data_IF_398036404137
#
_entry.id   IF_398036404137
#
_cell.length_a   1.000
_cell.length_b   1.000
_cell.length_c   1.000
_cell.angle_alpha   90.00
_cell.angle_beta   90.00
_cell.angle_gamma   90.00
#
_symmetry.space_group_name_H-M   'P 1'
#
loop_
_entity.id
_entity.type
_entity.pdbx_description
1 polymer ?
#
# COMPACT_ATOMS: atom_id res chain seq x y z
N UNK A 1 -10.20 -0.07 18.91
CA UNK A 1 -9.33 -0.06 19.85
C UNK A 1 -9.84 -1.50 20.40
N UNK A 2 -9.11 -2.53 20.05
CA UNK A 2 -9.29 -3.96 20.64
C UNK A 2 -7.78 -4.40 20.33
N UNK A 3 -7.66 -5.34 21.55
CA UNK A 3 -6.59 -5.13 21.75
C UNK A 3 -5.83 -6.66 20.97
N UNK A 4 -4.20 -6.43 20.74
CA UNK A 4 -3.70 -7.14 20.21
C UNK A 4 -2.74 -8.30 21.10
N UNK A 5 -3.23 -9.60 21.07
CA UNK A 5 -2.32 -10.07 22.26
C UNK A 5 -1.25 -10.50 22.27
N UNK A 6 -0.51 -9.65 22.91
CA UNK A 6 1.60 -9.33 22.94
C UNK A 6 1.99 -10.25 23.58
N UNK A 7 2.34 -11.48 23.60
CA UNK A 7 3.25 -11.87 24.37
C UNK A 7 5.00 -11.10 24.30
N UNK A 8 5.31 -10.34 25.42
CA UNK A 8 5.88 -9.27 25.34
C UNK A 8 7.18 -10.49 25.94
N UNK A 9 7.95 -10.82 25.29
CA UNK A 9 8.98 -11.67 26.23
C UNK A 9 10.58 -10.50 26.19
N UNK A 10 10.83 -9.99 27.19
CA UNK A 10 12.10 -8.91 27.02
C UNK A 10 13.67 -10.11 27.88
N UNK A 11 13.92 -9.87 25.95
CA UNK A 11 15.67 -10.41 25.87
C UNK A 11 16.28 -9.13 24.99
N UNK A 12 17.19 -9.37 25.35
CA UNK A 12 18.37 -7.71 25.10
C UNK A 12 18.55 -7.67 23.92
N UNK A 13 18.24 -6.33 23.16
CA UNK A 13 18.98 -5.69 21.56
C UNK A 13 17.89 -6.32 20.84
N UNK A 14 16.97 -6.36 20.39
CA UNK A 14 16.11 -7.08 19.17
C UNK A 14 15.17 -5.43 18.87
N UNK A 15 14.92 -5.36 17.38
CA UNK A 15 14.30 -4.25 17.19
C UNK A 15 12.87 -4.76 16.95
N UNK A 16 12.28 -4.27 17.96
CA UNK A 16 10.56 -4.44 17.68
C UNK A 16 9.94 -4.61 16.40
N UNK A 17 9.26 -5.56 16.25
CA UNK A 17 8.57 -4.94 14.86
C UNK A 17 7.60 -4.13 14.40
N UNK A 18 6.95 -3.63 15.70
CA UNK A 18 6.19 -2.15 16.31
C UNK A 18 6.64 -1.24 15.73
N UNK A 19 8.11 -1.22 16.27
CA UNK A 19 9.24 0.29 16.33
C UNK A 19 9.50 0.54 14.43
N UNK A 20 9.51 -0.73 14.35
CA UNK A 20 10.26 -1.15 12.55
C UNK A 20 8.97 -0.38 11.91
N UNK A 21 7.49 -1.26 12.10
CA UNK A 21 6.57 -0.35 11.36
C UNK A 21 6.35 1.19 11.18
N UNK A 22 6.49 1.67 12.97
CA UNK A 22 6.08 2.85 12.77
C UNK A 22 7.01 4.16 12.27
N UNK A 23 8.77 3.62 12.42
CA UNK A 23 9.24 4.27 11.46
C UNK A 23 9.36 4.06 10.06
N UNK A 24 8.72 2.88 9.65
CA UNK A 24 8.62 2.73 8.04
C UNK A 24 7.46 4.15 7.68
N UNK A 25 6.30 3.99 8.16
CA UNK A 25 4.74 4.48 7.86
C UNK A 25 5.29 6.25 8.09
N UNK A 26 6.04 6.62 9.04
CA UNK A 26 6.61 8.01 9.20
C UNK A 26 7.97 8.43 7.91
N UNK A 27 8.54 7.81 7.22
CA UNK A 27 9.77 7.81 6.54
C UNK A 27 9.69 7.24 5.41
N UNK A 28 8.52 6.66 4.92
CA UNK A 28 8.45 5.86 3.92
C UNK A 28 8.24 6.74 2.14
N UNK A 29 8.74 6.87 1.25
CA UNK A 29 8.49 7.72 0.15
C UNK A 29 7.12 7.59 -0.91
N UNK A 30 6.81 6.28 -0.75
CA UNK A 30 5.68 5.91 -1.25
C UNK A 30 4.41 6.34 -0.19
N UNK A 31 4.20 6.63 1.02
CA UNK A 31 3.68 7.38 1.73
C UNK A 31 3.32 8.56 1.28
N UNK A 32 4.28 9.24 1.08
CA UNK A 32 4.59 10.73 1.07
C UNK A 32 3.97 10.69 -0.40
N UNK A 33 4.07 10.33 -1.21
CA UNK A 33 3.78 10.03 -2.67
C UNK A 33 2.66 10.31 -2.44
N UNK A 34 1.55 9.61 -2.12
CA UNK A 34 0.37 9.12 -1.74
C UNK A 34 -0.03 10.55 -1.32
N UNK A 35 0.33 10.69 0.00
CA UNK A 35 -0.20 12.06 0.63
C UNK A 35 -0.30 13.37 0.28
N UNK A 36 1.36 13.46 -1.19
CA UNK A 36 1.47 14.76 -1.86
C UNK A 36 0.41 14.71 -3.26
N UNK A 37 0.07 13.46 -3.54
CA UNK A 37 -1.25 13.15 -4.59
C UNK A 37 -2.57 13.70 -3.47
N UNK A 38 -2.72 13.26 -2.59
CA UNK A 38 -4.14 13.96 -1.75
C UNK A 38 -4.09 15.27 -1.67
N UNK A 39 -2.96 16.17 -1.06
CA UNK A 39 -3.07 16.94 -1.03
C UNK A 39 -3.13 17.75 -2.46
N UNK A 40 -2.48 17.67 -3.30
CA UNK A 40 -2.86 18.13 -4.66
C UNK A 40 -4.07 17.87 -5.19
N UNK A 41 -4.86 16.93 -5.12
CA UNK A 41 -6.51 16.58 -5.39
C UNK A 41 -7.31 17.96 -4.30
N UNK A 42 -7.09 17.93 -3.06
CA UNK A 42 -7.55 18.51 -2.28
C UNK A 42 -7.29 20.01 -2.67
N UNK A 43 -6.28 20.43 -3.08
CA UNK A 43 -5.60 21.77 -3.45
C UNK A 43 -7.03 21.96 -4.86
N UNK A 44 -6.94 21.35 -5.07
CA UNK A 44 -8.01 21.49 -6.76
C UNK A 44 -9.35 22.10 -6.18
N UNK A 45 -10.04 22.28 -5.02
CA UNK A 45 -11.34 22.73 -4.03
C UNK A 45 -10.98 24.25 -4.67
N UNK A 46 -9.90 24.56 -4.45
CA UNK A 46 -9.93 26.43 -4.22
C UNK A 46 -9.83 26.44 -5.97
N UNK A 47 -8.93 25.63 -6.96
CA UNK A 47 -8.91 25.85 -8.20
C UNK A 47 -10.80 26.28 -9.14
N UNK A 48 -11.18 25.29 -8.24
CA UNK A 48 -13.09 24.98 -8.74
C UNK A 48 -13.54 26.44 -8.49
N UNK A 49 -13.28 26.81 -7.00
CA UNK A 49 -13.84 27.76 -6.33
C UNK A 49 -13.69 28.92 -6.91
N UNK A 50 -14.13 29.09 -8.03
CA UNK A 50 -14.09 30.42 -8.97
C UNK A 50 -15.58 30.61 -9.89
N UNK A 51 -15.36 31.98 -9.66
CA UNK A 51 -16.36 32.39 -10.87
C UNK A 51 -15.68 33.25 -12.54
N UNK A 52 -16.19 32.77 -13.51
CA UNK A 52 -15.92 33.25 -15.16
C UNK A 52 -14.71 34.39 -14.64
N UNK A 53 -14.22 34.95 -15.67
CA UNK A 53 -13.70 36.04 -15.85
C UNK A 53 -14.57 37.21 -15.72
N UNK A 54 -14.13 38.81 -15.36
CA UNK A 54 -14.93 39.67 -16.30
C UNK A 54 -14.56 39.95 -17.37
N UNK A 55 -15.29 39.77 -18.46
CA UNK A 55 -15.16 40.46 -19.23
C UNK A 55 -15.06 42.05 -20.05
N UNK A 56 -13.83 42.55 -20.07
CA UNK A 56 -13.72 44.00 -20.40
C UNK A 56 -13.60 44.11 -21.80
N UNK A 57 -14.49 45.05 -22.55
CA UNK A 57 -14.51 45.26 -24.04
C UNK A 57 -14.16 46.94 -24.22
N UNK A 58 -14.02 47.32 -25.63
CA UNK A 58 -13.45 48.73 -25.88
C UNK A 58 -14.25 48.31 -27.68
N UNK A 59 -15.01 49.20 -27.88
CA UNK A 59 -15.49 49.14 -29.64
C UNK A 59 -15.59 50.67 -29.77
N UNK A 60 -15.45 50.95 -31.16
CA UNK A 60 -14.97 52.42 -31.44
C UNK A 60 -15.92 52.26 -32.92
N UNK A 61 -16.53 53.25 -32.96
CA UNK A 61 -18.25 53.26 -33.62
C UNK A 61 -17.18 54.12 -35.52
N UNK A 62 -16.85 52.99 -36.32
CA UNK A 62 -16.09 53.70 -37.63
C UNK A 62 -17.27 54.41 -38.28
N UNK A 63 -18.70 53.86 -38.10
CA UNK A 63 -19.90 54.65 -38.72
C UNK A 63 -20.46 54.90 -37.29
N UNK A 64 -20.55 56.45 -37.32
CA UNK A 64 -21.11 56.63 -35.90
C UNK A 64 -22.71 56.47 -35.90
N UNK A 65 -23.18 56.36 -35.11
CA UNK A 65 -24.79 56.30 -34.27
C UNK A 65 -25.25 57.68 -34.36
N UNK A 66 -26.16 57.90 -34.84
CA UNK A 66 -26.47 59.53 -34.43
C UNK A 66 -27.71 59.68 -32.63
N UNK A 67 -27.57 59.86 -32.28
CA UNK A 67 -28.48 60.28 -30.95
C UNK A 67 -29.47 61.90 -31.12
N UNK A 68 -30.25 61.64 -30.24
CA UNK A 68 -30.14 63.27 -30.00
C UNK A 68 -30.33 64.39 -29.38
N UNK A 69 -28.53 63.83 -28.60
CA UNK A 69 -27.68 64.64 -28.25
C UNK A 69 -26.34 64.63 -28.73
N UNK A 70 -26.39 63.41 -29.97
CA UNK A 70 -24.89 64.04 -30.41
C UNK A 70 -24.78 62.62 -31.24
N UNK A 71 -23.20 62.44 -31.85
CA UNK A 71 -23.18 60.86 -32.74
C UNK A 71 -22.10 59.97 -31.39
N UNK A 72 -22.39 58.82 -31.49
CA UNK A 72 -21.71 58.07 -30.72
C UNK A 72 -20.23 57.53 -30.75
N UNK A 73 -18.88 57.93 -30.22
CA UNK A 73 -17.99 57.77 -30.94
C UNK A 73 -17.18 56.49 -30.06
N UNK A 74 -17.36 55.82 -28.95
CA UNK A 74 -16.78 54.79 -28.47
C UNK A 74 -17.87 53.91 -27.25
N UNK A 75 -17.48 52.92 -26.99
CA UNK A 75 -18.13 52.25 -25.76
C UNK A 75 -17.20 51.54 -25.38
N UNK A 76 -16.95 51.20 -24.19
CA UNK A 76 -16.36 50.32 -22.89
C UNK A 76 -17.74 49.81 -22.38
N UNK A 77 -17.14 48.50 -22.20
CA UNK A 77 -18.19 47.58 -21.42
C UNK A 77 -17.31 46.81 -20.59
N UNK A 78 -17.95 46.32 -19.48
CA UNK A 78 -17.99 45.61 -18.57
C UNK A 78 -18.60 44.73 -17.82
N UNK A 79 -18.61 43.35 -18.04
CA UNK A 79 -19.42 42.42 -18.02
C UNK A 79 -18.77 40.68 -17.03
N UNK A 80 -19.92 40.62 -15.95
CA UNK A 80 -19.61 39.55 -14.76
C UNK A 80 -20.54 38.30 -15.12
N UNK A 81 -19.98 37.41 -15.84
CA UNK A 81 -21.26 36.36 -15.42
C UNK A 81 -20.77 35.30 -14.49
N UNK A 82 -22.50 35.49 -13.53
CA UNK A 82 -22.14 34.45 -12.44
C UNK A 82 -23.19 33.14 -13.10
N UNK A 83 -22.40 31.97 -12.43
CA UNK A 83 -23.35 30.73 -12.21
C UNK A 83 -24.29 30.68 -11.51
N UNK A 84 -25.29 29.92 -11.89
CA UNK A 84 -26.31 29.27 -10.91
C UNK A 84 -26.35 29.22 -9.43
N UNK A 85 -27.17 29.51 -8.87
CA UNK A 85 -26.89 28.86 -7.28
C UNK A 85 -26.82 27.78 -7.03
N UNK A 86 -25.28 27.57 -6.51
CA UNK A 86 -25.03 25.80 -6.34
C UNK A 86 -24.43 25.76 -7.45
N UNK A 87 -23.72 26.00 -8.67
CA UNK A 87 -23.23 25.29 -9.33
C UNK A 87 -21.50 24.42 -9.02
N UNK A 88 -21.17 26.19 -8.52
CA UNK A 88 -19.36 26.40 -7.60
C UNK A 88 -19.62 25.16 -6.45
N UNK A 89 -20.81 25.15 -5.77
CA UNK A 89 -20.38 24.22 -4.49
C UNK A 89 -20.61 22.72 -4.94
N UNK A 90 -21.36 22.45 -6.17
CA UNK A 90 -21.17 21.41 -6.46
C UNK A 90 -20.09 20.97 -7.53
N UNK A 91 -19.13 21.74 -7.58
CA UNK A 91 -17.82 21.55 -8.26
C UNK A 91 -16.73 21.40 -7.36
N UNK A 92 -16.89 21.87 -5.92
CA UNK A 92 -16.13 21.45 -4.85
C UNK A 92 -16.63 20.49 -4.25
N UNK A 93 -17.60 19.87 -4.37
CA UNK A 93 -18.11 18.43 -3.95
C UNK A 93 -17.98 17.77 -4.87
N UNK A 94 -17.65 17.79 -5.58
CA UNK A 94 -17.09 16.79 -6.72
C UNK A 94 -15.31 16.71 -6.61
N UNK A 95 -14.73 17.29 -6.52
CA UNK A 95 -13.57 17.38 -6.23
C UNK A 95 -12.87 17.26 -5.00
N UNK A 96 -13.80 17.66 -3.89
CA UNK A 96 -13.66 16.75 -1.83
C UNK A 96 -14.00 15.39 -2.52
N UNK A 97 -14.85 14.56 -3.41
CA UNK A 97 -15.09 13.28 -3.75
C UNK A 97 -14.16 12.59 -4.05
N UNK A 98 -13.34 13.05 -4.83
CA UNK A 98 -12.29 12.77 -5.40
C UNK A 98 -11.00 12.80 -4.34
N UNK A 99 -10.99 13.34 -3.37
CA UNK A 99 -9.91 13.70 -2.72
C UNK A 99 -10.22 12.75 -1.78
N UNK A 100 -11.44 12.06 -1.27
CA UNK A 100 -11.59 11.80 -0.49
C UNK A 100 -11.15 9.51 -0.66
N UNK A 101 -11.62 10.03 -1.81
CA UNK A 101 -11.00 8.72 -2.99
C UNK A 101 -9.69 8.28 -3.36
N UNK A 102 -8.90 9.74 -3.26
CA UNK A 102 -7.57 9.62 -3.03
C UNK A 102 -6.73 9.00 -1.20
N UNK A 103 -7.63 9.86 -0.64
CA UNK A 103 -7.35 9.64 0.85
C UNK A 103 -7.22 7.67 1.27
N UNK A 104 -8.04 6.88 0.62
CA UNK A 104 -8.28 5.99 0.58
C UNK A 104 -6.79 5.14 0.00
N UNK A 105 -6.19 5.57 -1.06
CA UNK A 105 -5.30 5.35 -1.27
C UNK A 105 -3.92 5.10 -0.34
N UNK A 106 -3.68 6.04 0.58
CA UNK A 106 -2.92 6.59 1.76
C UNK A 106 -3.18 4.78 2.57
N UNK A 107 -4.51 5.29 3.09
CA UNK A 107 -4.99 3.87 3.42
C UNK A 107 -4.17 2.49 3.30
N UNK A 108 -4.47 2.09 2.10
CA UNK A 108 -3.74 0.88 1.50
C UNK A 108 -2.52 1.39 1.61
N UNK A 109 -1.95 2.01 1.13
CA UNK A 109 -0.28 2.26 1.23
C UNK A 109 0.20 1.90 2.70
N UNK A 110 -0.12 3.05 3.35
CA UNK A 110 -0.09 2.23 4.99
C UNK A 110 0.17 1.01 5.23
N UNK A 111 -1.13 0.31 5.29
CA UNK A 111 -1.68 -0.91 5.84
C UNK A 111 -0.57 -2.05 4.67
N UNK A 112 -0.20 -1.95 3.40
CA UNK A 112 0.96 -2.78 2.70
C UNK A 112 2.13 -2.48 2.73
N UNK A 113 2.48 -1.18 3.41
CA UNK A 113 3.68 -1.36 3.76
C UNK A 113 3.95 -1.80 5.02
N UNK A 114 2.42 -1.68 5.79
CA UNK A 114 3.07 -2.63 7.05
C UNK A 114 3.48 -3.93 7.14
N UNK A 115 2.57 -4.59 5.86
CA UNK A 115 2.48 -5.65 5.88
C UNK A 115 3.77 -6.52 5.01
N UNK A 116 4.36 -5.38 4.46
CA UNK A 116 5.72 -5.80 3.74
C UNK A 116 6.79 -5.70 4.66
N UNK A 117 6.74 -4.66 5.54
CA UNK A 117 8.03 -4.68 6.84
C UNK A 117 8.25 -5.86 7.70
N UNK A 118 7.05 -6.13 8.29
CA UNK A 118 6.46 -7.05 8.85
C UNK A 118 6.87 -8.91 8.06
N UNK A 119 7.03 -8.95 6.66
CA UNK A 119 6.82 -10.15 5.80
C UNK A 119 8.61 -9.87 6.11
N UNK A 120 9.56 -8.69 5.52
CA UNK A 120 10.49 -8.98 5.24
C UNK A 120 11.32 -9.37 7.29
N UNK A 121 10.71 -8.65 8.32
CA UNK A 121 10.80 -8.86 9.17
C UNK A 121 11.04 -10.47 9.60
N UNK A 122 10.20 -11.24 9.52
CA UNK A 122 10.01 -12.70 9.54
C UNK A 122 10.76 -13.85 8.49
N UNK A 123 10.98 -12.98 7.23
CA UNK A 123 12.41 -13.44 6.45
C UNK A 123 13.91 -13.12 7.07
N UNK A 124 13.93 -12.23 7.66
CA UNK A 124 15.36 -11.94 8.04
C UNK A 124 15.50 -12.84 10.01
N UNK A 125 14.38 -13.05 9.82
CA UNK A 125 14.55 -14.12 11.55
C UNK A 125 14.47 -15.41 11.20
N UNK A 126 13.97 -16.04 9.93
CA UNK A 126 14.08 -16.97 9.26
C UNK A 126 15.22 -17.45 8.77
N UNK A 127 16.06 -16.56 8.12
CA UNK A 127 17.91 -16.61 7.89
C UNK A 127 18.70 -16.53 8.97
N UNK A 128 18.39 -15.74 9.83
CA UNK A 128 19.14 -16.23 10.99
C UNK A 128 19.02 -17.00 12.31
N UNK A 129 17.87 -17.71 12.35
CA UNK A 129 17.41 -18.79 12.64
C UNK A 129 18.28 -20.03 12.21
N UNK A 130 18.20 -20.06 10.96
CA UNK A 130 18.51 -21.34 10.22
C UNK A 130 20.42 -21.30 10.35
N UNK A 131 20.92 -19.93 10.14
CA UNK A 131 22.02 -20.16 10.38
C UNK A 131 22.56 -20.19 12.08
N UNK A 132 21.74 -20.10 12.75
CA UNK A 132 22.26 -20.78 13.95
C UNK A 132 22.06 -22.61 13.86
N UNK A 133 21.14 -22.52 13.94
CA UNK A 133 20.76 -24.51 13.50
C UNK A 133 21.98 -24.82 12.72
N UNK A 134 22.19 -24.62 12.02
CA UNK A 134 23.64 -25.02 11.12
C UNK A 134 24.67 -24.63 11.88
N UNK A 135 25.33 -23.76 12.24
CA UNK A 135 26.21 -23.58 13.62
C UNK A 135 25.93 -24.14 14.93
N UNK A 136 24.80 -24.81 15.30
CA UNK A 136 24.98 -25.91 15.79
C UNK A 136 25.08 -27.41 15.60
N UNK A 137 24.79 -27.90 14.12
CA UNK A 137 24.75 -28.75 13.87
C UNK A 137 26.39 -29.21 13.17
N UNK A 138 27.23 -28.16 12.57
CA UNK A 138 28.54 -28.27 12.26
C UNK A 138 29.08 -28.56 13.40
N UNK A 139 29.01 -28.02 14.49
CA UNK A 139 29.68 -27.81 15.82
C UNK A 139 29.39 -29.68 16.48
N UNK A 140 28.17 -29.94 16.14
CA UNK A 140 27.67 -31.50 16.20
C UNK A 140 28.24 -32.48 15.40
N UNK A 141 28.94 -32.20 14.58
CA UNK A 141 29.70 -33.30 13.20
C UNK A 141 31.00 -32.73 13.30
N UNK A 142 31.70 -31.76 14.12
CA UNK A 142 33.26 -32.02 14.80
C UNK A 142 33.05 -32.73 15.80
N UNK A 143 32.09 -32.86 16.53
CA UNK A 143 32.41 -33.89 17.74
C UNK A 143 32.40 -35.31 16.91
N UNK A 144 31.41 -35.35 16.31
CA UNK A 144 31.26 -36.87 15.42
C UNK A 144 32.36 -37.43 14.97
N UNK A 145 33.16 -36.54 14.06
CA UNK A 145 34.44 -36.36 13.17
C UNK A 145 35.46 -36.88 14.18
N UNK A 146 35.62 -36.23 15.44
CA UNK A 146 36.50 -36.66 16.23
C UNK A 146 36.32 -38.03 17.04
N UNK A 147 35.03 -38.79 16.90
CA UNK A 147 34.95 -39.89 17.50
C UNK A 147 35.48 -41.56 16.17
N UNK A 148 35.12 -40.64 14.98
CA UNK A 148 35.14 -41.49 13.60
C UNK A 148 36.94 -41.68 13.35
N UNK A 149 37.14 -40.70 13.95
CA UNK A 149 39.21 -40.67 13.61
C UNK A 149 39.78 -41.83 15.10
N UNK A 150 38.80 -41.17 16.07
CA UNK A 150 39.84 -42.42 16.71
C UNK A 150 39.37 -43.64 16.80
N UNK A 151 38.13 -44.00 16.29
CA UNK A 151 37.85 -45.60 15.55
C UNK A 151 38.17 -45.59 14.61
N UNK A 152 39.08 -45.12 13.64
CA UNK A 152 40.43 -45.27 12.71
C UNK A 152 41.48 -45.66 13.40
N UNK A 153 41.83 -45.39 14.10
CA UNK A 153 42.86 -45.54 14.85
C UNK A 153 43.09 -46.69 15.58
N UNK A 154 42.01 -47.55 16.21
CA UNK A 154 42.05 -48.37 16.48
C UNK A 154 41.23 -49.65 15.39
N UNK A 155 41.50 -49.32 14.40
CA UNK A 155 40.63 -50.02 13.06
C UNK A 155 38.84 -50.31 13.35
N UNK A 156 38.63 -49.77 13.56
CA UNK A 156 36.89 -49.99 13.96
C UNK A 156 36.05 -49.10 12.91
N UNK A 157 36.55 -48.08 12.13
CA UNK A 157 36.32 -47.11 11.57
C UNK A 157 36.54 -47.46 9.96
N UNK A 158 36.18 -46.51 8.84
CA UNK A 158 37.35 -45.88 7.34
C UNK A 158 37.70 -44.95 7.68
N UNK A 159 38.49 -44.57 7.44
CA UNK A 159 39.12 -43.02 6.56
C UNK A 159 38.11 -42.08 5.94
N UNK A 160 37.01 -43.25 5.54
CA UNK A 160 36.02 -42.98 4.10
C UNK A 160 34.87 -42.08 5.06
N UNK A 161 34.71 -43.03 6.40
CA UNK A 161 33.58 -41.97 7.19
C UNK A 161 34.14 -40.55 7.96
N UNK A 162 35.21 -40.40 8.13
CA UNK A 162 36.16 -39.30 8.72
C UNK A 162 35.70 -38.56 7.23
N UNK A 163 35.84 -38.66 6.24
CA UNK A 163 35.69 -37.81 5.22
C UNK A 163 34.38 -37.23 4.39
N UNK A 164 33.69 -37.98 4.79
CA UNK A 164 31.91 -37.81 4.75
C UNK A 164 31.54 -36.87 5.75
N UNK A 165 32.09 -36.79 6.91
CA UNK A 165 31.68 -36.00 8.03
C UNK A 165 32.11 -34.51 7.59
N UNK A 166 33.44 -34.56 7.41
CA UNK A 166 34.01 -33.38 6.47
C UNK A 166 33.22 -32.87 5.38
N UNK A 167 32.90 -33.56 3.98
CA UNK A 167 31.44 -33.23 3.44
C UNK A 167 30.87 -32.51 3.62
N UNK A 168 29.91 -32.59 5.04
CA UNK A 168 28.81 -32.86 5.01
C UNK A 168 28.91 -31.49 5.95
N UNK A 169 29.77 -31.28 6.85
CA UNK A 169 30.83 -29.58 7.13
C UNK A 169 30.56 -29.21 6.43
N UNK A 170 31.14 -29.01 5.22
CA UNK A 170 31.54 -28.11 4.27
C UNK A 170 30.29 -27.52 3.04
N UNK A 171 29.23 -28.69 3.10
CA UNK A 171 27.62 -28.54 2.56
C UNK A 171 27.10 -27.22 3.48
N UNK A 172 26.77 -27.56 4.64
CA UNK A 172 26.51 -26.79 5.70
C UNK A 172 26.83 -25.56 5.68
N UNK A 173 28.08 -25.40 6.02
CA UNK A 173 29.06 -24.15 6.15
C UNK A 173 28.70 -23.52 4.59
N UNK A 174 28.52 -23.98 3.15
CA UNK A 174 28.56 -23.08 1.96
C UNK A 174 27.01 -22.49 2.62
N UNK A 175 25.58 -23.79 2.70
CA UNK A 175 24.30 -22.97 3.06
C UNK A 175 24.20 -21.83 4.48
N UNK A 176 25.10 -22.10 5.01
CA UNK A 176 25.32 -20.76 6.13
C UNK A 176 25.71 -19.67 5.63
N UNK A 177 26.56 -19.95 4.41
CA UNK A 177 27.40 -18.65 3.98
C UNK A 177 26.09 -17.97 2.65
N UNK A 178 25.50 -18.93 2.26
CA UNK A 178 24.18 -18.42 1.33
C UNK A 178 23.01 -17.51 2.45
N UNK A 179 22.68 -18.24 3.14
CA UNK A 179 21.98 -17.45 3.95
C UNK A 179 22.52 -16.64 4.53
N UNK A 180 23.35 -16.30 5.03
CA UNK A 180 24.24 -14.80 5.21
C UNK A 180 24.21 -13.76 4.33
N UNK A 181 24.37 -13.95 3.02
CA UNK A 181 24.25 -12.93 1.80
C UNK A 181 22.53 -13.08 1.45
N UNK A 182 21.91 -13.94 1.84
CA UNK A 182 20.10 -13.61 1.88
C UNK A 182 19.75 -12.72 2.75
N UNK A 183 20.58 -12.69 4.12
CA UNK A 183 20.12 -11.67 4.97
C UNK A 183 20.71 -10.23 5.02
N UNK A 184 21.70 -10.39 4.37
CA UNK A 184 22.24 -9.31 3.89
C UNK A 184 21.02 -8.71 2.47
N UNK A 185 21.13 -9.33 1.74
CA UNK A 185 19.65 -8.66 0.61
C UNK A 185 18.40 -8.38 1.11
N UNK A 186 17.63 -9.49 2.06
CA UNK A 186 16.85 -8.94 2.88
C UNK A 186 16.65 -7.41 3.88
N UNK A 187 18.08 -7.55 4.59
CA UNK A 187 18.25 -6.65 5.72
C UNK A 187 18.26 -5.15 4.55
N UNK A 188 19.14 -5.22 2.81
CA UNK A 188 18.88 -4.14 2.49
C UNK A 188 17.39 -3.82 1.94
N UNK A 189 16.54 -4.92 1.84
CA UNK A 189 15.09 -4.52 1.40
C UNK A 189 14.30 -4.20 2.55
N UNK A 190 14.56 -4.24 3.96
CA UNK A 190 13.88 -3.74 5.08
C UNK A 190 14.62 -2.11 5.38
N UNK A 191 15.78 -2.10 4.95
CA UNK A 191 16.24 -0.34 5.09
C UNK A 191 15.78 0.16 4.20
N UNK A 192 14.85 -0.61 2.88
CA UNK A 192 14.65 0.56 1.94
C UNK A 192 13.17 0.67 1.81
N UNK A 193 12.74 -0.55 2.82
CA UNK A 193 11.15 0.31 3.12
C UNK A 193 10.71 1.15 4.22
N UNK A 194 12.19 1.10 4.82
CA UNK A 194 12.24 2.28 6.28
C UNK A 194 12.65 3.26 5.58
N UNK A 195 13.25 3.44 4.12
CA UNK A 195 14.15 4.89 3.58
C UNK A 195 15.20 5.27 4.55
N UNK A 196 15.76 4.26 4.76
CA UNK A 196 17.20 4.69 5.31
C UNK A 196 18.12 4.06 4.70
N UNK A 197 19.79 3.85 4.96
CA UNK A 197 20.82 3.57 4.25
C UNK A 197 20.54 1.74 4.39
N UNK A 198 21.28 1.41 3.07
CA UNK A 198 20.98 -0.02 3.10
C UNK A 198 21.90 -0.62 4.32
N UNK A 199 22.49 -0.55 4.54
CA UNK A 199 24.19 -1.24 5.16
C UNK A 199 23.63 -1.55 6.66
N UNK A 200 22.54 -0.58 7.41
CA UNK A 200 22.10 -0.47 8.77
C UNK A 200 21.45 -1.74 9.34
N UNK A 201 22.33 -1.83 10.46
CA UNK A 201 22.24 -3.34 11.14
C UNK A 201 20.79 -3.70 11.81
N UNK A 202 20.42 -4.79 11.03
CA UNK A 202 18.76 -5.05 11.80
C UNK A 202 19.09 -5.99 12.92
N UNK A 203 18.80 -6.33 14.12
CA UNK A 203 18.32 -7.41 14.99
C UNK A 203 16.88 -7.59 15.08
N UNK A 204 16.74 -8.93 14.58
CA UNK A 204 16.10 -9.76 15.10
C UNK A 204 15.52 -10.60 16.39
N UNK A 205 14.72 -10.89 16.64
CA UNK A 205 14.21 -11.48 18.31
C UNK A 205 15.26 -12.78 17.70
N UNK A 206 15.64 -13.57 19.36
CA UNK A 206 16.75 -14.89 18.99
C UNK A 206 15.58 -15.95 18.46
N UNK A 207 13.93 -16.16 19.21
CA UNK A 207 13.24 -16.87 18.92
C UNK A 207 12.10 -16.51 19.01
N UNK A 208 10.72 -17.39 17.84
CA UNK A 208 9.51 -16.90 17.28
C UNK A 208 9.33 -18.83 17.75
N UNK A 209 7.94 -18.41 18.80
CA UNK A 209 7.47 -19.76 19.21
C UNK A 209 6.13 -19.64 17.98
N UNK A 210 5.85 -21.11 17.77
CA UNK A 210 4.32 -20.96 16.96
C UNK A 210 3.48 -21.33 18.05
N UNK A 211 2.42 -19.93 18.28
CA UNK A 211 1.61 -19.86 18.87
C UNK A 211 0.47 -21.13 19.33
N UNK A 212 0.14 -21.23 20.48
CA UNK A 212 -0.50 -22.87 20.98
C UNK A 212 -2.14 -22.93 20.48
N UNK A 213 -2.48 -21.72 21.18
CA UNK A 213 -3.63 -21.84 19.81
C UNK A 213 -4.30 -20.65 18.53
N UNK A 214 -5.13 -20.90 17.98
CA UNK A 214 -5.57 -20.44 16.49
C UNK A 214 -6.57 -19.06 17.50
N UNK A 215 -6.55 -18.05 16.76
CA UNK A 215 -7.13 -16.84 17.02
C UNK A 215 -8.03 -17.50 15.67
N UNK A 216 -9.94 -16.89 15.94
CA UNK A 216 -11.29 -16.95 14.79
C UNK A 216 -10.94 -15.99 14.39
N UNK A 217 -10.66 -16.82 12.59
CA UNK A 217 -10.87 -15.42 11.27
C UNK A 217 -12.22 -15.00 11.39
N UNK A 218 -12.68 -13.72 12.03
CA UNK A 218 -13.77 -13.12 11.14
C UNK A 218 -14.11 -12.66 9.80
N UNK A 219 -14.37 -13.25 8.42
CA UNK A 219 -14.06 -12.98 7.26
C UNK A 219 -14.95 -11.53 7.33
N UNK A 220 -15.98 -11.66 7.51
CA UNK A 220 -17.18 -10.47 7.72
C UNK A 220 -16.47 -8.87 7.53
N UNK A 221 -15.23 -8.78 8.24
CA UNK A 221 -14.71 -7.90 7.90
C UNK A 221 -14.26 -7.45 6.80
N UNK A 222 -13.80 -8.34 5.72
CA UNK A 222 -13.22 -8.06 4.23
C UNK A 222 -13.87 -7.44 3.50
N UNK A 223 -15.41 -7.00 3.93
CA UNK A 223 -16.21 -6.05 2.66
C UNK A 223 -15.57 -4.64 3.51
N UNK A 224 -15.25 -4.65 4.48
CA UNK A 224 -14.41 -2.94 5.19
C UNK A 224 -13.18 -2.86 4.67
N UNK A 225 -12.69 -4.07 3.97
CA UNK A 225 -10.93 -3.61 3.55
C UNK A 225 -11.01 -1.87 3.06
N UNK A 226 -10.36 -1.73 3.06
CA UNK A 226 -10.12 -0.02 2.20
C UNK A 226 -9.84 0.34 0.65
N UNK A 227 -8.63 -1.18 0.29
CA UNK A 227 -9.47 -1.18 -1.20
C UNK A 227 -11.13 -1.46 -1.63
N UNK A 228 -11.57 -1.49 -1.13
CA UNK A 228 -13.01 -1.98 -1.57
C UNK A 228 -13.75 -0.52 -1.19
N UNK A 229 -13.53 0.37 0.25
CA UNK A 229 -14.13 1.38 0.19
C UNK A 229 -13.42 2.47 -0.77
N UNK A 230 -12.64 1.87 -0.95
CA UNK A 230 -12.11 3.26 -2.52
C UNK A 230 -13.18 3.22 -3.42
N UNK A 231 -13.80 2.00 -3.60
CA UNK A 231 -14.72 1.95 -4.82
C UNK A 231 -16.14 2.65 -4.48
N UNK A 232 -16.28 2.43 -3.29
CA UNK A 232 -17.56 3.50 -2.60
C UNK A 232 -17.22 4.79 -2.89
N UNK A 233 -16.05 5.34 -2.40
CA UNK A 233 -15.76 6.59 -2.77
C UNK A 233 -15.53 7.42 -4.21
N UNK A 234 -15.22 6.26 -5.11
CA UNK A 234 -14.89 6.82 -6.36
C UNK A 234 -16.87 6.23 -6.36
N UNK A 235 -17.44 5.69 -6.23
CA UNK A 235 -18.87 5.73 -6.73
C UNK A 235 -19.61 6.85 -6.64
N UNK A 236 -19.50 7.33 -5.12
CA UNK A 236 -20.03 8.92 -4.29
C UNK A 236 -19.22 9.89 -5.60
N UNK A 237 -18.06 9.43 -5.87
CA UNK A 237 -17.87 10.99 -7.17
C UNK A 237 -18.42 10.67 -8.15
N UNK A 238 -18.67 9.85 -8.85
CA UNK A 238 -19.61 9.68 -10.00
C UNK A 238 -20.99 10.25 -9.84
N UNK A 239 -21.63 10.31 -8.49
CA UNK A 239 -22.86 10.93 -7.75
C UNK A 239 -22.53 12.60 -7.92
N UNK A 240 -21.16 12.65 -7.55
CA UNK A 240 -20.77 14.35 -7.46
C UNK A 240 -20.86 14.66 -8.65
N UNK A 241 -20.25 14.18 -9.78
CA UNK A 241 -19.70 14.47 -10.96
C UNK A 241 -21.33 14.73 -11.79
N UNK A 242 -22.26 13.47 -11.98
CA UNK A 242 -24.11 13.86 -12.14
C UNK A 242 -24.26 15.12 -11.65
N UNK A 243 -24.53 15.42 -10.11
CA UNK A 243 -24.67 16.39 -9.64
C UNK A 243 -24.52 17.59 -10.27
N UNK A 244 -23.06 17.75 -10.43
CA UNK A 244 -22.27 19.28 -11.19
C UNK A 244 -22.58 19.20 -12.28
N UNK A 245 -22.76 18.07 -13.03
CA UNK A 245 -23.68 17.89 -14.44
C UNK A 245 -24.44 18.63 -14.77
N UNK A 246 -25.53 17.98 -13.85
CA UNK A 246 -26.73 18.71 -13.84
C UNK A 246 -27.27 20.57 -13.73
N UNK A 247 -26.11 21.06 -12.43
CA UNK A 247 -26.33 22.36 -12.20
C UNK A 247 -25.59 23.43 -13.11
N UNK A 248 -24.26 22.18 -13.84
CA UNK A 248 -23.56 23.31 -14.99
C UNK A 248 -24.46 22.94 -16.35
N UNK A 249 -26.03 22.71 -16.35
CA UNK A 249 -27.02 22.82 -17.29
C UNK A 249 -27.71 23.61 -16.69
N UNK A 250 -27.60 24.26 -15.83
CA UNK A 250 -28.45 25.54 -15.48
C UNK A 250 -27.83 26.84 -15.81
N UNK A 251 -28.81 28.06 -16.18
CA UNK A 251 -28.48 29.39 -16.44
C UNK A 251 -27.57 29.70 -16.27
N UNK A 252 -26.83 30.72 -16.41
CA UNK A 252 -25.91 31.72 -15.57
C UNK A 252 -26.61 32.78 -15.77
N UNK A 253 -26.41 34.44 -14.91
CA UNK A 253 -26.55 35.55 -14.58
C UNK A 253 -25.91 36.06 -15.26
N UNK A 254 -25.55 37.30 -15.74
CA UNK A 254 -24.83 38.37 -16.05
C UNK A 254 -25.17 39.74 -15.93
N UNK A 255 -24.32 40.43 -15.18
CA UNK A 255 -24.32 41.90 -14.81
C UNK A 255 -23.47 42.52 -15.82
N UNK A 256 -23.48 43.25 -15.85
CA UNK A 256 -22.72 44.29 -17.21
C UNK A 256 -23.15 45.98 -16.76
N UNK A 257 -21.88 46.68 -17.62
CA UNK A 257 -22.44 47.98 -17.72
C UNK A 257 -21.63 48.41 -18.75
N UNK A 258 -22.08 49.09 -19.90
CA UNK A 258 -22.02 49.87 -20.76
C UNK A 258 -22.01 51.35 -20.91
N UNK A 259 -20.72 52.07 -21.22
CA UNK A 259 -20.28 53.60 -21.13
C UNK A 259 -20.29 53.54 -22.55
N UNK A 260 -21.39 54.35 -22.83
CA UNK A 260 -20.88 55.11 -24.67
C UNK A 260 -20.38 56.53 -24.79
N UNK A 261 -19.42 57.03 -25.19
CA UNK A 261 -19.52 58.84 -25.07
C UNK A 261 -20.13 59.13 -26.75
N UNK A 262 -20.70 60.04 -26.07
CA UNK A 262 -21.44 60.95 -26.99
C UNK A 262 -20.81 62.43 -27.34
N UNK A 263 -20.54 62.36 -28.63
CA UNK A 263 -19.77 63.58 -29.05
C UNK A 263 -21.15 64.48 -29.21
N UNK A 264 -21.17 66.24 -28.41
CA UNK A 264 -21.91 67.33 -28.59
C UNK A 264 -22.44 67.63 -30.14
N UNK A 265 -23.43 67.98 -30.54
CA UNK A 265 -23.83 68.65 -31.44
C UNK A 265 -23.37 70.15 -31.74
N UNK A 266 -22.55 70.76 -32.74
CA UNK A 266 -22.05 71.97 -32.56
C UNK A 266 -22.80 73.07 -32.75
N UNK A 267 -23.88 72.89 -33.73
CA UNK A 267 -25.23 73.51 -33.84
C UNK A 267 -26.17 73.88 -33.15
N UNK A 268 -25.95 72.82 -31.43
CA UNK A 268 -27.17 72.92 -30.74
C UNK A 268 -26.96 73.01 -29.18
N UNK A 269 -27.64 74.11 -28.61
CA UNK A 269 -27.68 74.22 -27.09
C UNK A 269 -28.32 73.64 -25.87
N UNK A 270 -28.62 72.75 -25.29
CA UNK A 270 -29.34 72.21 -24.57
C UNK A 270 -28.73 71.71 -23.39
N UNK A 271 -29.60 71.43 -22.42
CA UNK A 271 -28.95 71.40 -20.74
C UNK A 271 -28.02 69.57 -20.94
N UNK A 272 -28.52 68.58 -21.80
CA UNK A 272 -28.20 67.36 -22.29
C UNK A 272 -27.31 67.16 -23.35
N UNK A 273 -26.73 68.39 -23.81
CA UNK A 273 -25.89 68.19 -25.66
C UNK A 273 -24.61 67.43 -25.32
N UNK A 274 -24.41 66.38 -26.08
CA UNK A 274 -23.22 65.65 -25.46
C UNK A 274 -23.14 64.26 -24.34
N UNK A 275 -24.42 64.38 -23.79
CA UNK A 275 -24.75 63.49 -23.01
C UNK A 275 -24.26 61.64 -23.26
N UNK A 276 -23.39 61.57 -22.00
CA UNK A 276 -22.71 60.27 -22.53
C UNK A 276 -24.04 59.26 -21.79
N UNK A 277 -23.75 57.61 -22.61
CA UNK A 277 -24.83 56.58 -21.97
C UNK A 277 -24.59 56.04 -21.24
N UNK A 278 -24.86 55.60 -19.98
CA UNK A 278 -24.60 54.68 -18.99
C UNK A 278 -25.70 53.35 -18.83
N UNK A 279 -25.05 52.36 -19.43
CA UNK A 279 -26.34 51.12 -19.68
C UNK A 279 -26.16 50.28 -19.01
N UNK A 280 -26.90 49.74 -17.28
CA UNK A 280 -26.66 48.61 -16.71
C UNK A 280 -27.21 47.26 -17.47
N UNK A 281 -26.69 46.63 -17.40
CA UNK A 281 -27.25 45.10 -18.00
C UNK A 281 -27.69 43.82 -17.11
N UNK A 282 -28.78 43.26 -17.35
CA UNK A 282 -28.32 41.98 -16.72
C UNK A 282 -29.12 41.02 -17.80
N UNK A 283 -28.19 39.75 -17.79
CA UNK A 283 -28.33 38.82 -19.14
C UNK A 283 -28.59 37.65 -18.44
N UNK A 284 -28.99 36.23 -19.47
CA UNK A 284 -29.49 34.75 -18.69
C UNK A 284 -29.16 34.68 -20.20
N UNK A 285 -27.83 33.33 -19.65
CA UNK A 285 -27.21 32.92 -20.77
C UNK A 285 -27.46 31.30 -20.53
N UNK A 286 -28.65 30.50 -21.32
CA UNK A 286 -29.27 29.40 -21.45
C UNK A 286 -28.70 28.68 -22.22
N UNK A 287 -28.76 27.20 -21.51
CA UNK A 287 -28.17 25.80 -22.32
C UNK A 287 -29.15 24.92 -23.07
N UNK A 288 -29.52 25.51 -24.29
CA UNK A 288 -30.92 25.11 -25.11
C UNK A 288 -30.62 23.52 -25.58
N UNK A 289 -29.33 22.95 -25.90
CA UNK A 289 -28.91 22.31 -26.91
C UNK A 289 -28.20 21.51 -26.10
N UNK A 290 -29.12 20.26 -25.15
CA UNK A 290 -28.17 19.52 -23.91
C UNK A 290 -27.81 18.12 -24.16
N UNK A 291 -27.70 18.30 -25.70
CA UNK A 291 -26.97 16.72 -25.63
C UNK A 291 -25.51 16.43 -25.18
N UNK A 292 -24.87 17.35 -25.21
CA UNK A 292 -23.45 17.52 -24.19
C UNK A 292 -24.15 16.96 -22.52
N UNK A 293 -24.98 17.38 -22.11
CA UNK A 293 -25.55 16.80 -20.74
C UNK A 293 -26.00 15.36 -20.33
N UNK A 294 -26.81 15.31 -21.18
CA UNK A 294 -27.36 14.11 -21.83
C UNK A 294 -26.52 12.87 -21.67
N UNK A 295 -25.40 13.03 -22.60
CA UNK A 295 -24.31 12.19 -22.75
C UNK A 295 -23.43 12.09 -21.37
N UNK A 296 -23.01 12.90 -20.98
CA UNK A 296 -22.21 12.98 -19.57
C UNK A 296 -23.26 12.28 -18.63
N UNK A 297 -24.22 12.68 -18.50
CA UNK A 297 -25.81 11.76 -17.39
C UNK A 297 -25.40 9.87 -17.99
N UNK A 298 -25.05 9.50 -19.30
CA UNK A 298 -25.09 8.30 -19.73
C UNK A 298 -23.64 8.03 -19.64
N UNK A 299 -22.79 8.05 -19.44
CA UNK A 299 -21.13 7.96 -19.05
C UNK A 299 -21.62 7.81 -17.74
N UNK A 300 -21.41 8.68 -16.45
CA UNK A 300 -21.51 8.53 -15.23
C UNK A 300 -22.44 7.52 -14.94
N UNK A 301 -23.58 6.97 -15.60
CA UNK A 301 -24.49 5.90 -15.34
C UNK A 301 -23.78 4.62 -15.66
N UNK A 302 -22.74 4.63 -16.78
CA UNK A 302 -21.40 3.18 -17.36
C UNK A 302 -20.56 3.04 -16.23
N UNK A 303 -20.23 4.28 -16.11
CA UNK A 303 -18.74 4.61 -15.34
C UNK A 303 -19.11 3.86 -13.81
N UNK A 304 -20.57 4.20 -13.13
CA UNK A 304 -20.97 3.59 -12.04
C UNK A 304 -21.09 1.67 -12.18
N UNK A 305 -21.53 1.66 -13.01
CA UNK A 305 -21.69 0.21 -13.28
C UNK A 305 -20.47 -0.28 -13.43
N UNK A 306 -19.26 0.51 -13.83
CA UNK A 306 -18.00 -0.74 -14.30
C UNK A 306 -17.11 -0.31 -12.64
N UNK A 307 -17.56 0.34 -12.19
CA UNK A 307 -17.10 0.58 -10.80
C UNK A 307 -17.38 -0.02 -9.73
N UNK A 308 -18.58 -0.59 -10.18
CA UNK A 308 -19.26 -1.63 -9.10
C UNK A 308 -18.56 -3.24 -9.58
N UNK A 309 -19.05 -3.39 -10.88
CA UNK A 309 -18.34 -5.09 -11.31
C UNK A 309 -16.35 -4.34 -11.13
N UNK A 310 -15.77 -3.12 -10.90
CA UNK A 310 -14.23 -3.69 -10.17
C UNK A 310 -13.91 -3.87 -8.71
N UNK A 311 -15.13 -3.43 -8.04
CA UNK A 311 -15.49 -3.51 -6.74
C UNK A 311 -15.60 -5.24 -6.87
N UNK A 312 -16.43 -5.99 -7.32
CA UNK A 312 -16.80 -7.06 -7.29
C UNK A 312 -15.37 -8.08 -7.65
N UNK A 313 -14.98 -7.87 -8.58
CA UNK A 313 -13.65 -8.42 -9.13
C UNK A 313 -12.21 -7.99 -7.96
N UNK A 314 -12.37 -6.87 -7.40
CA UNK A 314 -11.48 -7.33 -5.98
C UNK A 314 -11.95 -7.76 -5.26
N UNK A 315 -13.03 -7.81 -5.02
CA UNK A 315 -13.64 -8.50 -3.59
C UNK A 315 -13.15 -10.11 -3.72
N UNK A 316 -13.55 -10.40 -4.98
CA UNK A 316 -13.40 -11.87 -5.58
C UNK A 316 -11.57 -12.31 -5.15
N UNK A 317 -10.94 -11.17 -5.46
CA UNK A 317 -9.32 -11.73 -5.54
C UNK A 317 -8.98 -11.35 -4.17
N UNK A 318 -9.71 -10.68 -3.16
CA UNK A 318 -9.54 -10.70 -1.57
C UNK A 318 -9.89 -11.55 -1.09
N UNK A 319 -10.65 -11.97 -1.46
CA UNK A 319 -11.37 -13.67 -1.06
C UNK A 319 -10.91 -14.72 -1.14
N UNK A 320 -10.02 -14.76 -2.29
CA UNK A 320 -9.13 -15.84 -2.87
C UNK A 320 -7.89 -15.47 -1.65
N UNK A 321 -7.14 -14.65 -2.01
CA UNK A 321 -6.05 -14.31 -1.08
C UNK A 321 -6.26 -14.73 0.64
N UNK A 322 -7.45 -14.19 0.99
CA UNK A 322 -7.86 -14.78 2.33
C UNK A 322 -7.83 -16.30 2.60
N UNK A 323 -8.68 -16.68 1.23
CA UNK A 323 -8.73 -18.26 2.08
C UNK A 323 -7.50 -18.77 1.77
N UNK A 324 -5.89 -18.70 0.49
CA UNK A 324 -5.18 -19.03 0.32
C UNK A 324 -4.64 -18.58 1.88
N UNK A 325 -4.15 -17.78 2.55
CA UNK A 325 -3.04 -17.19 3.36
C UNK A 325 -3.97 -18.05 4.68
N UNK A 326 -5.29 -18.52 4.78
CA UNK A 326 -5.96 -18.70 6.33
C UNK A 326 -5.53 -20.55 5.81
N UNK A 327 -5.60 -21.09 5.03
CA UNK A 327 -5.32 -22.70 4.30
C UNK A 327 -3.46 -22.42 4.64
N UNK A 328 -2.85 -21.81 4.14
CA UNK A 328 -1.17 -21.79 4.04
C UNK A 328 -0.83 -21.84 5.34
N UNK A 329 -1.48 -20.89 6.17
CA UNK A 329 -0.97 -20.38 7.73
C UNK A 329 -1.30 -21.83 8.45
N UNK A 330 -2.55 -22.99 8.35
CA UNK A 330 -2.72 -23.96 8.95
C UNK A 330 -1.90 -25.00 8.60
N UNK A 331 -2.16 -25.03 6.76
CA UNK A 331 -0.55 -25.82 6.48
C UNK A 331 1.00 -25.76 7.31
N UNK A 332 1.53 -24.55 7.56
CA UNK A 332 2.24 -24.24 8.28
C UNK A 332 2.50 -24.84 9.56
N UNK A 333 1.54 -24.88 10.11
CA UNK A 333 1.04 -25.40 12.01
C UNK A 333 1.41 -26.54 11.86
N UNK A 334 0.31 -27.26 11.05
CA UNK A 334 0.87 -29.29 10.16
C UNK A 334 1.86 -29.54 10.03
N UNK A 335 2.47 -29.00 9.36
CA UNK A 335 3.92 -29.30 9.10
C UNK A 335 4.85 -28.80 10.22
N UNK A 336 4.79 -27.69 11.22
CA UNK A 336 5.69 -27.25 12.29
C UNK A 336 5.20 -28.53 13.33
N UNK A 337 3.89 -29.01 13.24
CA UNK A 337 2.95 -30.30 14.61
C UNK A 337 3.93 -31.60 14.23
N UNK A 338 4.17 -31.89 12.67
CA UNK A 338 4.59 -33.24 11.98
C UNK A 338 6.35 -32.93 12.88
N UNK A 339 7.15 -31.35 11.96
CA UNK A 339 8.35 -32.05 11.84
C UNK A 339 8.64 -31.75 13.57
N UNK A 340 8.27 -31.13 14.55
CA UNK A 340 8.62 -31.54 16.16
C UNK A 340 8.55 -33.07 16.45
N UNK A 341 7.74 -33.45 16.13
CA UNK A 341 7.48 -35.23 16.44
C UNK A 341 8.70 -35.78 15.95
N UNK A 342 8.61 -35.28 14.37
CA UNK A 342 9.94 -36.43 13.70
C UNK A 342 10.96 -35.83 14.60
N UNK A 343 11.57 -34.69 14.56
CA UNK A 343 12.87 -34.38 15.03
C UNK A 343 13.28 -35.47 16.99
N UNK A 344 11.58 -35.08 17.37
CA UNK A 344 11.74 -36.26 18.05
C UNK A 344 12.18 -37.26 18.47
N UNK A 345 11.59 -37.73 17.30
CA UNK A 345 11.74 -39.65 17.26
C UNK A 345 13.62 -39.74 16.67
N UNK A 346 13.54 -38.48 15.75
CA UNK A 346 15.34 -38.63 15.19
C UNK A 346 16.13 -38.62 16.29
N UNK A 347 16.08 -37.84 17.39
CA UNK A 347 17.01 -37.64 18.17
C UNK A 347 16.77 -39.10 19.48
N UNK A 348 15.61 -39.63 19.60
CA UNK A 348 15.59 -40.98 20.09
C UNK A 348 16.43 -41.78 19.26
N UNK A 349 16.36 -41.67 18.04
CA UNK A 349 17.10 -42.78 17.41
C UNK A 349 18.88 -42.26 17.39
N UNK A 350 19.21 -41.16 17.36
CA UNK A 350 20.49 -40.55 17.72
C UNK A 350 21.24 -41.67 18.70
N UNK A 351 20.46 -40.74 19.97
CA UNK A 351 20.77 -41.62 21.48
C UNK A 351 20.47 -43.13 21.40
N UNK A 352 20.27 -43.77 20.79
CA UNK A 352 20.35 -45.34 20.26
C UNK A 352 21.67 -45.78 19.67
N UNK A 353 21.95 -45.20 18.95
CA UNK A 353 23.02 -45.23 17.93
C UNK A 353 24.26 -44.73 19.09
N UNK A 354 24.30 -43.79 19.19
CA UNK A 354 25.32 -43.58 19.89
C UNK A 354 25.69 -44.11 20.93
N UNK A 355 24.37 -44.79 21.85
CA UNK A 355 24.46 -45.72 22.52
C UNK A 355 25.41 -47.06 22.46
N UNK A 356 24.77 -47.54 21.10
CA UNK A 356 25.74 -48.89 20.75
C UNK A 356 26.86 -48.40 20.13
N UNK A 357 27.48 -47.32 20.21
CA UNK A 357 29.09 -47.30 20.00
C UNK A 357 30.03 -47.11 20.99
N UNK A 358 29.69 -47.39 22.76
CA UNK A 358 30.14 -47.80 23.66
C UNK A 358 30.16 -49.52 23.60
N UNK A 359 29.54 -50.18 22.97
CA UNK A 359 29.33 -51.63 22.81
C UNK A 359 30.02 -52.05 21.78
N UNK A 360 30.65 -51.19 20.63
CA UNK A 360 31.38 -51.32 19.74
C UNK A 360 31.09 -52.15 18.45
N UNK A 361 29.73 -51.36 17.75
CA UNK A 361 29.19 -52.04 16.59
C UNK A 361 28.73 -51.13 15.77
N UNK A 362 29.33 -49.81 15.88
CA UNK A 362 28.79 -48.40 15.30
C UNK A 362 28.65 -48.98 13.63
N UNK A 363 28.08 -48.44 13.11
CA UNK A 363 27.37 -48.06 11.11
C UNK A 363 27.64 -46.43 11.49
N UNK A 364 28.87 -45.47 10.97
CA UNK A 364 29.08 -43.74 11.52
C UNK A 364 28.25 -43.64 10.31
N UNK A 365 26.99 -44.50 9.26
CA UNK A 365 26.23 -43.64 8.38
C UNK A 365 25.43 -44.03 8.65
N UNK A 366 24.87 -44.48 9.54
CA UNK A 366 23.97 -44.49 10.48
C UNK A 366 23.04 -43.12 11.37
N UNK A 367 24.33 -43.00 11.45
CA UNK A 367 24.42 -41.66 12.28
C UNK A 367 24.29 -40.85 11.54
N UNK A 368 25.07 -40.23 10.49
CA UNK A 368 25.32 -38.77 9.00
C UNK A 368 24.12 -39.21 8.80
N UNK A 369 23.56 -40.16 8.79
CA UNK A 369 21.88 -40.10 8.21
C UNK A 369 20.86 -39.80 8.97
N UNK A 370 20.92 -40.06 10.05
CA UNK A 370 20.02 -39.41 11.26
C UNK A 370 20.16 -37.94 11.77
N UNK A 371 21.68 -37.35 11.70
CA UNK A 371 21.78 -36.37 11.58
C UNK A 371 21.37 -35.42 10.18
N UNK A 372 21.42 -35.96 9.14
CA UNK A 372 20.54 -35.14 8.01
C UNK A 372 19.10 -35.01 7.82
N UNK A 373 18.22 -35.93 9.05
CA UNK A 373 17.12 -35.74 9.12
C UNK A 373 16.82 -35.21 10.36
N UNK A 374 17.40 -35.00 11.14
CA UNK A 374 17.69 -33.69 11.65
C UNK A 374 17.61 -32.31 11.67
N UNK A 375 18.56 -31.81 10.96
CA UNK A 375 18.89 -30.67 9.96
C UNK A 375 17.42 -30.74 9.57
N UNK A 376 17.30 -31.53 8.85
CA UNK A 376 15.81 -31.10 7.33
C UNK A 376 14.49 -30.81 8.17
N UNK A 377 14.57 -31.62 9.57
CA UNK A 377 13.48 -31.22 10.17
C UNK A 377 13.63 -29.81 11.36
N UNK A 378 14.97 -29.74 11.85
CA UNK A 378 15.04 -27.77 12.29
C UNK A 378 14.53 -27.31 11.05
N UNK A 379 15.25 -26.84 10.24
CA UNK A 379 14.95 -26.22 8.82
C UNK A 379 13.58 -26.16 8.60
N UNK A 380 12.78 -27.04 8.78
CA UNK A 380 11.23 -27.35 7.99
C UNK A 380 10.53 -26.47 9.18
N UNK A 381 11.01 -26.54 10.34
CA UNK A 381 9.91 -25.85 11.77
C UNK A 381 10.57 -24.69 11.70
N UNK A 382 11.59 -24.04 11.41
CA UNK A 382 12.02 -22.36 10.83
C UNK A 382 11.53 -22.06 9.81
N UNK A 383 11.39 -22.58 8.69
CA UNK A 383 9.98 -22.28 7.58
C UNK A 383 8.15 -22.72 7.88
N UNK A 384 8.16 -23.36 8.57
CA UNK A 384 6.98 -23.49 8.95
C UNK A 384 6.74 -22.62 10.02
N UNK A 385 7.59 -21.88 10.54
CA UNK A 385 7.16 -20.46 11.68
C UNK A 385 7.53 -19.28 10.72
N UNK A 386 7.96 -19.04 9.86
CA UNK A 386 7.64 -18.12 8.90
C UNK A 386 6.98 -18.23 8.54
N UNK A 387 6.72 -19.43 8.00
CA UNK A 387 5.12 -19.34 6.93
C UNK A 387 3.86 -19.09 7.89
N UNK A 388 3.64 -19.36 9.07
CA UNK A 388 2.57 -19.11 9.76
C UNK A 388 2.79 -17.55 9.83
N UNK A 389 3.68 -16.84 10.32
CA UNK A 389 3.56 -15.79 10.41
C UNK A 389 3.56 -14.82 9.60
N UNK A 390 4.05 -15.22 8.11
CA UNK A 390 3.97 -14.71 7.28
C UNK A 390 2.54 -14.46 6.75
N UNK A 391 1.87 -15.24 6.76
CA UNK A 391 0.21 -15.74 6.43
C UNK A 391 -0.66 -14.93 7.57
N UNK A 392 -0.29 -14.60 8.50
CA UNK A 392 -1.33 -14.14 9.83
C UNK A 392 -0.58 -12.76 9.40
N UNK A 393 -0.36 -12.28 8.96
CA UNK A 393 0.34 -10.45 8.44
C UNK A 393 -0.31 -10.49 6.93
N UNK A 394 -0.30 -11.45 6.38
CA UNK A 394 -1.28 -11.39 5.48
C UNK A 394 -3.18 -11.01 5.44
N UNK A 395 -3.14 -12.20 6.58
CA UNK A 395 -4.43 -12.08 7.16
C UNK A 395 -4.99 -10.63 8.15
N UNK A 396 -4.32 -10.14 8.74
CA UNK A 396 -4.15 -9.18 9.51
C UNK A 396 -4.14 -7.93 8.48
N UNK A 397 -3.67 -7.77 7.60
CA UNK A 397 -3.73 -7.10 6.28
C UNK A 397 -5.02 -6.96 5.40
N UNK A 398 -5.68 -7.91 5.72
CA UNK A 398 -6.96 -8.14 4.73
C UNK A 398 -8.07 -7.91 5.69
N UNK A 399 -8.25 -7.95 7.43
CA UNK A 399 -9.03 -8.01 8.02
C UNK A 399 -9.00 -7.19 9.17
N UNK A 400 -8.03 -6.53 9.88
CA UNK A 400 -7.71 -5.70 10.70
C UNK A 400 -7.37 -4.51 9.85
#
# INVERSE_FOLDING_TARGET
MTAILLCSINSINSQSLDVLVTEALESNPEIQKFELQYKRVSEKVNEVNTIPNTEFGVGYFVSEPETRTGAQRFKVSAKQMLPWFGTITSRENYISSLADAKYEDIVIAKRKLMASVSQSYYNLYANKAKQEVLTENIKLLETYETLALTSVEVGKASAVDVLRFQMRQNEMQQLKDVLSQQFLAEQTNLNNLLNRENNVTVTVVESLMMPSEDFEITTKNLALHPELLKYDKLYQSIEQSELLNQKENSPMIGFGLDYINVEPRPDMNFSDNGKDIVMPMVSVSIPIFNKKYKSQTKQNELEQQEITAQKQERLNTLETLLSKAINERISARISYETQTKNLKQAKDAEDILIKSYETGTINFNDVLDIQELQLKFQMNQIESIKGYYVQSTIINYLIQ
#
